data_IF_228151565076
#
_entry.id   IF_228151565076
#
_cell.length_a   1.000
_cell.length_b   1.000
_cell.length_c   1.000
_cell.angle_alpha   90.00
_cell.angle_beta   90.00
_cell.angle_gamma   90.00
#
_symmetry.space_group_name_H-M   'P 1'
#
loop_
_entity.id
_entity.type
_entity.pdbx_description
1 polymer ?
#
# COMPACT_ATOMS: atom_id res chain seq x y z
N UNK A 1 6.06 33.22 -9.83
CA UNK A 1 5.84 33.20 -8.49
C UNK A 1 4.44 33.45 -8.55
N UNK A 2 4.03 32.51 -8.33
CA UNK A 2 3.45 31.37 -7.22
C UNK A 2 3.07 30.55 -7.52
N UNK A 3 4.02 29.16 -7.57
CA UNK A 3 3.30 27.74 -7.68
C UNK A 3 2.54 27.44 -5.58
N UNK A 4 1.50 27.66 -5.51
CA UNK A 4 1.21 27.57 -4.28
C UNK A 4 0.30 25.71 -4.58
N UNK A 5 1.73 25.23 -4.90
CA UNK A 5 1.37 23.48 -4.43
C UNK A 5 0.54 23.54 -2.98
N UNK A 6 -0.77 23.21 -2.62
CA UNK A 6 -0.68 22.60 -1.49
C UNK A 6 0.49 21.69 -0.60
N UNK A 7 1.31 21.59 -0.23
CA UNK A 7 1.62 21.27 0.68
C UNK A 7 0.91 19.82 0.96
N UNK A 8 1.09 18.43 0.17
CA UNK A 8 0.78 17.76 1.03
C UNK A 8 1.33 17.29 2.61
N UNK A 9 0.04 17.30 3.05
CA UNK A 9 0.17 17.35 4.71
C UNK A 9 0.93 15.94 5.02
N UNK A 10 2.09 16.09 5.58
CA UNK A 10 2.97 14.89 6.29
C UNK A 10 1.98 13.46 7.17
N UNK A 11 0.77 14.48 7.58
CA UNK A 11 0.23 13.69 8.76
C UNK A 11 -0.47 12.68 7.86
N UNK A 12 -1.28 13.17 6.99
CA UNK A 12 -1.92 12.43 6.29
C UNK A 12 -1.51 10.92 5.01
N UNK A 13 -0.21 11.43 4.40
CA UNK A 13 0.74 10.35 3.73
C UNK A 13 0.76 9.15 4.92
N UNK A 14 1.49 9.76 6.20
CA UNK A 14 2.02 8.91 7.33
C UNK A 14 0.68 7.82 8.01
N UNK A 15 -0.06 8.75 7.74
CA UNK A 15 -1.55 7.86 7.92
C UNK A 15 -1.89 7.19 7.09
N UNK A 16 -1.99 7.56 5.76
CA UNK A 16 -2.34 6.12 5.25
C UNK A 16 -1.25 5.24 4.74
N UNK A 17 0.11 5.42 5.00
CA UNK A 17 1.40 4.13 4.51
C UNK A 17 1.27 3.35 5.96
N UNK A 18 0.67 3.87 7.08
CA UNK A 18 0.36 3.35 8.23
C UNK A 18 -0.51 2.10 8.23
N UNK A 19 -2.17 2.87 7.50
CA UNK A 19 -3.13 2.32 7.49
C UNK A 19 -2.81 0.88 6.02
N UNK A 20 -2.05 0.94 5.24
CA UNK A 20 -1.73 0.22 4.12
C UNK A 20 -0.94 -1.20 4.82
N UNK A 21 0.14 -0.45 5.34
CA UNK A 21 1.33 -1.56 5.96
C UNK A 21 0.42 -2.50 6.96
N UNK A 22 -0.63 -2.25 7.60
CA UNK A 22 -1.41 -2.65 8.58
C UNK A 22 -2.65 -3.60 7.77
N UNK A 23 -3.29 -3.32 6.52
CA UNK A 23 -3.60 -3.92 5.99
C UNK A 23 -2.74 -5.17 5.05
N UNK A 24 -1.61 -5.17 4.92
CA UNK A 24 -1.01 -6.27 4.55
C UNK A 24 -0.53 -7.10 5.41
N UNK A 25 -0.44 -6.97 6.51
CA UNK A 25 0.26 -7.49 7.50
C UNK A 25 -1.18 -8.38 8.08
N UNK A 26 -2.54 -7.83 7.64
CA UNK A 26 -4.06 -8.94 7.35
C UNK A 26 -4.00 -9.62 6.77
N UNK A 27 -3.44 -9.69 5.78
CA UNK A 27 -3.08 -10.55 4.66
C UNK A 27 -1.98 -11.31 4.64
N UNK A 28 -1.25 -11.31 5.43
CA UNK A 28 -0.39 -12.04 6.08
C UNK A 28 1.08 -12.08 5.34
N UNK A 29 1.17 -10.48 4.41
CA UNK A 29 2.59 -10.14 4.21
C UNK A 29 3.15 -9.41 5.33
N UNK A 30 4.79 -9.90 5.56
CA UNK A 30 5.53 -9.56 6.56
C UNK A 30 6.26 -8.26 5.99
N UNK A 31 5.22 -7.52 6.88
CA UNK A 31 5.83 -6.22 6.61
C UNK A 31 6.57 -5.71 8.13
N UNK A 32 7.85 -5.34 8.08
CA UNK A 32 8.53 -5.19 8.95
C UNK A 32 8.42 -3.31 9.32
N UNK A 33 8.57 -2.65 10.60
CA UNK A 33 8.51 -1.37 10.59
C UNK A 33 9.74 -0.33 9.92
N UNK A 34 10.70 -0.99 9.88
CA UNK A 34 11.26 -0.56 9.02
C UNK A 34 10.77 -0.39 7.73
N UNK A 35 10.64 -0.80 6.92
CA UNK A 35 9.92 -1.36 5.39
C UNK A 35 8.85 -0.66 5.50
N UNK A 36 8.10 0.36 6.26
CA UNK A 36 7.24 1.14 6.53
C UNK A 36 7.57 2.73 6.44
N UNK A 37 8.79 2.58 7.54
CA UNK A 37 9.93 3.95 7.41
C UNK A 37 10.15 4.46 6.09
N UNK A 38 10.55 3.16 5.52
CA UNK A 38 11.58 2.99 4.09
C UNK A 38 10.77 3.86 3.04
N UNK A 39 9.61 3.08 3.34
CA UNK A 39 8.29 3.93 2.16
C UNK A 39 7.88 5.44 2.79
N UNK A 40 8.05 5.56 3.82
CA UNK A 40 7.95 7.28 3.95
C UNK A 40 8.71 8.08 3.58
N UNK A 41 9.84 7.52 3.32
CA UNK A 41 11.15 8.27 3.05
C UNK A 41 10.69 8.33 1.42
N UNK A 42 11.13 7.20 0.86
CA UNK A 42 11.04 6.96 -0.51
C UNK A 42 9.39 7.75 -1.40
N UNK A 43 8.28 8.08 -0.31
CA UNK A 43 7.38 8.83 -0.96
C UNK A 43 7.92 10.52 -0.70
N UNK A 44 8.88 10.85 0.04
CA UNK A 44 9.31 12.13 0.56
C UNK A 44 10.30 12.71 -0.39
N UNK A 45 10.69 11.61 -1.72
CA UNK A 45 11.90 11.97 -2.60
C UNK A 45 10.41 12.02 -4.20
N UNK A 46 9.54 10.95 -4.17
CA UNK A 46 8.50 11.25 -5.19
C UNK A 46 7.36 12.02 -5.48
N UNK A 47 7.07 13.05 -6.19
CA UNK A 47 5.89 13.78 -6.31
C UNK A 47 4.49 12.72 -6.38
N UNK A 48 4.42 12.68 -5.54
CA UNK A 48 2.83 11.89 -5.50
C UNK A 48 1.80 12.35 -6.02
N UNK A 49 1.79 12.24 -7.44
CA UNK A 49 0.69 13.03 -7.93
C UNK A 49 -0.34 12.14 -8.31
N UNK A 50 0.11 11.07 -8.36
CA UNK A 50 -0.61 9.52 -8.75
C UNK A 50 -0.89 8.73 -7.73
N UNK A 51 -1.86 8.08 -7.51
CA UNK A 51 -1.88 6.34 -7.00
C UNK A 51 -0.93 5.44 -7.59
N UNK A 52 -1.06 5.93 -8.67
CA UNK A 52 0.51 4.67 -8.86
C UNK A 52 1.64 5.04 -8.66
N UNK A 53 2.03 6.30 -8.37
CA UNK A 53 3.52 6.55 -8.25
C UNK A 53 3.81 6.01 -6.78
N UNK A 54 3.01 5.66 -5.79
CA UNK A 54 2.37 5.11 -4.13
C UNK A 54 2.64 3.69 -4.61
N UNK A 55 2.36 2.95 -5.30
CA UNK A 55 1.93 2.02 -5.72
C UNK A 55 3.17 1.49 -6.17
N UNK A 56 4.48 2.05 -7.63
CA UNK A 56 5.13 1.99 -7.60
C UNK A 56 6.25 1.93 -6.18
N UNK A 57 5.98 3.01 -5.67
CA UNK A 57 7.18 3.47 -4.44
C UNK A 57 6.95 2.26 -3.30
N UNK A 58 5.59 1.83 -2.84
CA UNK A 58 5.19 1.12 -1.63
C UNK A 58 5.55 -0.76 -2.43
N UNK A 59 5.28 -1.19 -3.67
CA UNK A 59 5.84 -2.37 -4.33
C UNK A 59 7.61 -2.41 -4.22
N UNK A 60 8.73 -1.45 -4.24
CA UNK A 60 9.93 -1.59 -4.49
C UNK A 60 10.56 -1.62 -3.07
N UNK A 61 9.38 -1.00 -1.92
CA UNK A 61 10.29 -0.79 -1.01
C UNK A 61 9.78 -2.20 0.52
N UNK A 62 7.85 -2.47 0.50
CA UNK A 62 7.35 -3.48 0.80
C UNK A 62 7.97 -4.73 0.51
N UNK A 63 7.97 -5.00 -0.68
CA UNK A 63 7.79 -6.30 -1.47
C UNK A 63 9.21 -6.67 -1.79
N UNK A 64 9.76 -7.77 -0.46
CA UNK A 64 10.55 -8.62 -0.60
C UNK A 64 10.36 -9.54 -1.32
N UNK A 65 9.80 -10.68 -1.92
CA UNK A 65 9.47 -11.86 -2.42
C UNK A 65 8.42 -11.53 -3.54
N UNK A 66 8.73 -11.89 -4.61
CA UNK A 66 7.67 -12.30 -5.53
C UNK A 66 6.31 -12.79 -5.09
N UNK A 67 6.52 -13.99 -3.86
CA UNK A 67 5.43 -14.72 -3.47
C UNK A 67 4.51 -13.69 -2.58
N UNK A 68 5.05 -12.39 -2.61
CA UNK A 68 3.96 -11.34 -1.69
C UNK A 68 3.37 -10.55 -2.79
N UNK A 69 3.85 -10.48 -3.98
CA UNK A 69 3.47 -9.85 -4.95
C UNK A 69 1.92 -9.43 -5.31
N UNK A 70 1.02 -10.57 -5.88
CA UNK A 70 -0.08 -10.86 -5.61
C UNK A 70 -1.01 -10.35 -4.89
N UNK A 71 -0.88 -10.85 -3.02
CA UNK A 71 -1.25 -10.27 -2.10
C UNK A 71 -1.10 -8.51 -2.09
N UNK A 72 0.07 -8.15 -2.25
CA UNK A 72 -0.24 -6.60 -2.30
C UNK A 72 -0.92 -6.29 -3.20
N UNK A 73 -0.65 -6.52 -4.75
CA UNK A 73 -1.88 -6.28 -5.80
C UNK A 73 -3.32 -5.82 -5.10
N UNK A 74 -3.60 -7.33 -4.60
CA UNK A 74 -5.11 -6.91 -4.06
C UNK A 74 -5.28 -6.11 -2.99
N UNK A 75 -4.52 -6.31 -1.86
CA UNK A 75 -4.21 -5.10 -0.81
C UNK A 75 -4.72 -3.75 -1.49
N UNK A 76 -3.37 -3.34 -2.47
CA UNK A 76 -3.84 -2.07 -3.14
C UNK A 76 -5.25 -2.06 -3.99
N UNK A 77 -5.45 -2.51 -4.67
CA UNK A 77 -6.79 -2.96 -5.41
C UNK A 77 -7.97 -2.53 -4.24
N UNK A 78 -7.90 -3.48 -3.14
CA UNK A 78 -8.75 -2.76 -1.88
C UNK A 78 -9.16 -2.34 -1.26
N UNK A 79 -7.60 -1.25 -0.93
CA UNK A 79 -7.40 -0.41 0.32
C UNK A 79 -8.18 1.05 -1.00
N UNK A 80 -7.70 0.67 -2.09
CA UNK A 80 -8.31 2.08 -3.33
C UNK A 80 -9.98 1.85 -3.38
N UNK A 81 -10.18 0.75 -3.83
CA UNK A 81 -11.22 0.77 -3.58
C UNK A 81 -12.10 1.54 -2.95
N UNK A 82 -11.88 1.30 -1.85
CA UNK A 82 -12.73 1.25 -0.17
C UNK A 82 -13.04 3.08 -0.02
N UNK A 83 -11.80 3.12 -0.93
CA UNK A 83 -11.63 5.52 -0.51
C UNK A 83 -12.30 5.94 -2.17
N UNK A 84 -12.57 4.48 -3.02
CA UNK A 84 -13.21 5.64 -4.25
C UNK A 84 -14.71 5.49 -4.15
N UNK A 85 -15.28 4.65 -3.16
CA UNK A 85 -16.58 4.56 -3.39
C UNK A 85 -17.66 4.62 -4.36
N UNK A 86 -17.32 3.76 -5.20
CA UNK A 86 -16.83 3.00 -6.50
C UNK A 86 -18.11 1.81 -6.18
N UNK A 87 -19.81 1.90 -6.98
CA UNK A 87 -20.35 0.71 -6.41
C UNK A 87 -20.81 -0.12 -7.53
N UNK A 88 -19.93 -0.06 -8.49
CA UNK A 88 -19.93 -1.00 -10.21
C UNK A 88 -19.27 -2.15 -9.98
N UNK A 89 -18.53 -2.44 -9.12
CA UNK A 89 -18.06 -3.79 -9.44
C UNK A 89 -17.44 -5.07 -8.26
N UNK A 90 -18.96 -5.44 -7.74
CA UNK A 90 -18.86 -6.52 -6.59
C UNK A 90 -18.65 -7.44 -7.06
N UNK A 91 -17.83 -7.25 -8.21
CA UNK A 91 -17.22 -9.04 -8.80
C UNK A 91 -15.63 -9.37 -8.02
N UNK A 92 -16.02 -9.67 -6.48
CA UNK A 92 -14.42 -10.18 -5.97
C UNK A 92 -14.12 -11.59 -6.35
N UNK A 93 -13.49 -12.11 -7.42
CA UNK A 93 -12.68 -13.31 -7.69
C UNK A 93 -12.41 -13.97 -5.43
N UNK A 94 -12.84 -14.79 -4.88
CA UNK A 94 -12.11 -15.52 -3.66
C UNK A 94 -10.85 -15.26 -3.96
N UNK A 95 -9.90 -15.20 -3.99
CA UNK A 95 -8.46 -15.07 -4.16
C UNK A 95 -8.32 -16.12 -2.85
N UNK A 96 -8.09 -17.89 -2.51
CA UNK A 96 -7.62 -18.31 -1.12
C UNK A 96 -6.71 -17.78 -0.82
N UNK A 97 -6.40 -17.07 0.37
CA UNK A 97 -5.59 -16.78 0.97
C UNK A 97 -4.73 -18.16 1.38
N UNK A 98 -3.29 -18.48 0.75
CA UNK A 98 -2.54 -19.93 1.60
C UNK A 98 -2.42 -19.45 2.93
N UNK A 99 -2.71 -19.96 3.97
CA UNK A 99 -2.35 -19.63 5.26
C UNK A 99 -1.26 -20.82 5.44
N UNK A 100 0.11 -20.07 5.39
CA UNK A 100 1.22 -20.15 5.85
C UNK A 100 1.43 -21.27 6.77
N UNK A 101 1.83 -22.41 6.95
CA UNK A 101 1.84 -23.39 8.46
C UNK A 101 3.11 -22.51 9.03
N UNK A 102 2.46 -22.40 10.33
CA UNK A 102 4.10 -21.89 11.21
C UNK A 102 3.72 -23.35 11.55
N UNK A 103 5.61 -23.44 10.92
CA UNK A 103 6.40 -24.59 11.73
C UNK A 103 7.09 -24.25 12.73
N UNK A 104 6.16 -24.73 13.83
CA UNK A 104 7.25 -25.56 15.27
C UNK A 104 7.72 -26.52 15.82
#
# INVERSE_FOLDING_TARGET
>A
MTSDQPASQPGFLMQHVLAFTFLLREMGVDVSPGQALELVHALEFVPITSREDFRSAARCTLIRRHEDLPLFDTAFAFYWRVQNNDPMMLALPVMKVPAKPLRI
#
